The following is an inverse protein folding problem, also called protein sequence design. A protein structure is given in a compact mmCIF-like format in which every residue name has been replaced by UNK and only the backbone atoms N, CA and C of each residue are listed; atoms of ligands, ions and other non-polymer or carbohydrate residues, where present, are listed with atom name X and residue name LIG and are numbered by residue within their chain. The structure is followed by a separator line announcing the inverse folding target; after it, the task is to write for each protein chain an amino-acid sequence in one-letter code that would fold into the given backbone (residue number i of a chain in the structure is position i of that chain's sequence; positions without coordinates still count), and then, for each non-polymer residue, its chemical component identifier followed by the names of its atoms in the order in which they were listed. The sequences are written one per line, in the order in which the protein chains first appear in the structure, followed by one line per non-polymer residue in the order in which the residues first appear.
data_IF_990048738320
#
_entry.id   IF_990048738320
#
_cell.length_a   1.000
_cell.length_b   1.000
_cell.length_c   1.000
_cell.angle_alpha   90.00
_cell.angle_beta   90.00
_cell.angle_gamma   90.00
#
_symmetry.space_group_name_H-M   'P 1'
#
loop_
_entity.id
_entity.type
_entity.pdbx_description
1 polymer ?
#
# COMPACT_ATOMS: atom_id res chain seq x y z
N UNK A 1 -16.86 -4.31 19.68
CA UNK A 1 -16.70 -3.04 19.27
C UNK A 1 -16.08 -2.50 18.39
N UNK A 2 -16.42 -1.63 17.76
CA UNK A 2 -16.53 -1.31 16.46
C UNK A 2 -14.88 0.19 16.61
N UNK A 3 -14.10 -0.57 15.85
CA UNK A 3 -13.02 0.93 16.16
C UNK A 3 -13.31 1.62 14.81
N UNK A 4 -13.63 3.02 15.65
CA UNK A 4 -13.48 4.30 14.49
C UNK A 4 -12.39 4.71 13.43
N UNK A 5 -12.07 3.64 12.38
CA UNK A 5 -11.12 4.38 11.71
C UNK A 5 -11.89 5.13 10.51
N UNK A 6 -10.65 6.29 9.96
CA UNK A 6 -11.04 6.90 9.03
C UNK A 6 -9.53 7.12 8.44
N UNK A 7 -9.48 7.34 7.02
CA UNK A 7 -8.20 7.51 6.23
C UNK A 7 -8.72 8.34 5.69
N UNK A 8 -7.30 8.99 5.44
CA UNK A 8 -6.87 10.58 4.58
C UNK A 8 -5.71 10.53 3.94
N UNK A 9 -5.99 11.19 2.43
CA UNK A 9 -4.22 11.27 2.13
C UNK A 9 -3.60 12.69 2.96
N UNK A 10 -3.21 12.62 2.90
CA UNK A 10 -1.27 13.25 3.60
C UNK A 10 -0.39 13.55 3.34
N UNK A 11 0.48 14.65 3.69
CA UNK A 11 1.42 14.77 2.98
C UNK A 11 2.73 13.84 3.59
N UNK A 12 3.81 13.77 2.48
CA UNK A 12 4.78 12.38 3.24
C UNK A 12 5.34 12.72 4.44
N UNK A 13 5.54 13.56 5.04
CA UNK A 13 6.16 13.91 6.24
C UNK A 13 4.96 13.34 7.58
N UNK A 14 3.77 13.28 7.03
CA UNK A 14 2.94 12.55 8.08
C UNK A 14 3.25 11.17 8.49
N UNK A 15 3.65 10.44 7.54
CA UNK A 15 3.43 8.80 7.21
C UNK A 15 4.90 8.31 7.49
N UNK A 16 6.16 8.87 7.35
CA UNK A 16 7.63 8.74 7.40
C UNK A 16 7.64 8.19 8.82
N UNK A 17 7.38 8.82 10.15
CA UNK A 17 7.68 7.81 11.17
C UNK A 17 7.40 6.42 11.23
N UNK A 18 5.71 6.54 11.06
CA UNK A 18 5.19 5.21 11.59
C UNK A 18 5.63 3.78 10.34
N UNK A 19 5.60 4.56 9.10
CA UNK A 19 6.69 3.86 7.91
C UNK A 19 8.04 3.07 8.24
N UNK A 20 8.75 4.31 8.57
CA UNK A 20 9.77 3.74 9.41
C UNK A 20 10.56 2.63 10.37
N UNK A 21 9.15 2.94 11.36
CA UNK A 21 9.21 2.55 12.52
C UNK A 21 8.80 0.57 12.16
N UNK A 22 7.75 0.48 11.83
CA UNK A 22 7.54 -0.57 10.82
C UNK A 22 8.39 -1.16 10.39
N UNK A 23 8.20 -1.23 8.81
CA UNK A 23 9.33 -1.62 7.93
C UNK A 23 10.72 -1.39 7.76
N UNK A 24 10.92 -0.56 8.60
CA UNK A 24 13.11 -0.17 9.31
C UNK A 24 12.89 -0.31 10.27
N UNK A 25 12.66 -0.60 11.28
CA UNK A 25 13.05 -0.88 12.64
C UNK A 25 14.25 -0.74 13.32
N UNK A 26 15.57 -1.18 12.29
CA UNK A 26 16.56 -1.19 12.17
C UNK A 26 17.46 -0.03 12.13
N UNK A 27 16.62 0.73 12.11
CA UNK A 27 17.62 2.16 11.13
C UNK A 27 17.84 3.20 12.49
N UNK A 28 18.63 3.73 12.17
CA UNK A 28 19.19 4.31 13.74
C UNK A 28 18.72 5.65 13.89
N UNK A 29 18.32 6.47 14.98
CA UNK A 29 17.11 7.50 15.26
C UNK A 29 17.88 8.45 14.58
N UNK A 30 16.50 9.36 13.67
CA UNK A 30 16.59 10.24 13.11
C UNK A 30 16.49 9.92 11.59
N UNK A 31 16.48 8.72 11.01
CA UNK A 31 17.08 8.32 10.01
C UNK A 31 15.47 7.76 9.31
N UNK A 32 14.90 8.32 8.10
CA UNK A 32 13.58 8.32 7.84
C UNK A 32 13.86 6.95 6.91
N UNK A 33 13.00 5.87 6.51
CA UNK A 33 12.74 5.30 4.86
C UNK A 33 11.89 6.17 4.06
N UNK A 34 12.77 6.99 3.30
CA UNK A 34 12.00 7.53 2.12
C UNK A 34 12.78 6.84 0.88
N UNK A 35 11.56 6.59 0.17
CA UNK A 35 11.39 6.52 -1.27
C UNK A 35 11.56 7.06 -2.18
N UNK A 36 12.42 6.67 -3.47
CA UNK A 36 12.36 7.17 -4.51
C UNK A 36 10.94 7.49 -5.17
N UNK A 37 10.54 8.53 -5.42
CA UNK A 37 9.29 8.53 -5.89
C UNK A 37 7.97 9.21 -4.87
N UNK A 38 8.60 9.70 -3.64
CA UNK A 38 7.87 10.01 -2.41
C UNK A 38 7.00 11.18 -2.60
N UNK A 39 7.73 12.23 -3.22
CA UNK A 39 7.57 13.52 -3.55
C UNK A 39 7.19 14.00 -4.81
N UNK A 40 7.04 12.64 -6.17
CA UNK A 40 6.12 13.08 -7.08
C UNK A 40 5.10 13.72 -7.19
N UNK A 41 4.46 14.30 -8.23
CA UNK A 41 2.99 15.26 -8.26
C UNK A 41 1.96 13.67 -8.25
N UNK A 42 2.42 13.00 -9.10
CA UNK A 42 1.11 12.28 -8.91
C UNK A 42 1.41 10.60 -7.66
N UNK A 43 2.42 10.93 -6.71
CA UNK A 43 2.19 9.90 -5.30
C UNK A 43 1.61 10.29 -4.70
N UNK A 44 0.61 9.89 -4.13
CA UNK A 44 -0.21 9.68 -2.62
C UNK A 44 0.10 9.01 -1.31
N UNK A 45 0.02 9.61 -0.33
CA UNK A 45 0.24 8.95 0.47
C UNK A 45 -1.04 8.77 1.56
N UNK A 46 -1.25 7.72 2.22
CA UNK A 46 -2.62 7.38 2.95
C UNK A 46 -2.41 7.39 4.33
N UNK A 47 -2.96 7.61 5.04
CA UNK A 47 -2.73 7.61 6.35
C UNK A 47 -3.97 7.34 7.13
N UNK A 48 -4.10 6.07 7.92
CA UNK A 48 -5.09 5.97 8.66
C UNK A 48 -5.61 6.51 10.15
N UNK A 49 -6.27 6.90 11.00
CA UNK A 49 -6.80 7.25 12.12
C UNK A 49 -7.63 6.68 12.80
N UNK A 50 -7.08 6.78 14.15
CA UNK A 50 -8.27 6.33 15.34
C UNK A 50 -9.13 7.55 15.93
N UNK A 51 -10.31 7.89 16.08
CA UNK A 51 -11.36 8.49 16.46
C UNK A 51 -10.56 10.14 16.03
N UNK A 52 -10.32 10.82 17.36
CA UNK A 52 -9.72 12.25 16.84
C UNK A 52 -8.19 12.30 17.24
N UNK A 53 -7.42 11.12 17.51
CA UNK A 53 -6.05 10.62 17.22
C UNK A 53 -5.52 11.44 16.24
N UNK A 54 -4.22 12.39 16.25
CA UNK A 54 -3.83 12.73 15.19
C UNK A 54 -2.55 12.12 14.93
N UNK A 55 -1.94 10.67 15.71
CA UNK A 55 -0.88 10.07 15.07
C UNK A 55 -1.38 9.17 14.35
N UNK A 56 -0.89 8.84 13.02
CA UNK A 56 -1.33 7.53 12.13
C UNK A 56 -1.09 6.50 12.41
N UNK A 57 -1.73 5.45 12.70
CA UNK A 57 -1.90 3.98 12.69
C UNK A 57 -1.91 3.03 11.79
N UNK A 58 -1.56 3.25 10.68
CA UNK A 58 -1.40 2.32 9.52
C UNK A 58 -1.27 3.78 7.95
N UNK A 59 -0.38 3.16 7.14
CA UNK A 59 -0.04 4.18 6.01
C UNK A 59 0.51 3.19 4.95
N UNK A 60 0.26 4.19 3.51
CA UNK A 60 0.44 3.67 2.49
C UNK A 60 0.74 4.28 1.63
N UNK A 61 1.75 3.90 0.43
CA UNK A 61 1.85 5.05 -0.45
C UNK A 61 1.52 4.59 -2.06
N UNK A 62 0.92 5.31 -3.16
CA UNK A 62 0.20 4.94 -3.81
C UNK A 62 1.03 5.56 -5.02
N UNK A 63 1.85 5.08 -5.89
CA UNK A 63 2.53 6.07 -7.20
C UNK A 63 2.35 5.33 -8.49
N UNK A 64 2.33 6.40 -9.21
CA UNK A 64 1.94 5.55 -10.84
C UNK A 64 3.39 5.33 -11.07
N UNK A 65 2.98 3.72 -11.46
CA UNK A 65 4.09 2.53 -12.03
C UNK A 65 3.53 1.82 -12.32
N UNK A 66 4.59 1.39 -13.76
CA UNK A 66 4.25 0.00 -14.45
C UNK A 66 4.72 -0.81 -13.57
N UNK A 67 3.96 -1.89 -13.97
CA UNK A 67 4.18 -3.31 -13.28
C UNK A 67 4.69 -4.09 -14.12
N UNK A 68 6.19 -4.09 -13.25
CA UNK A 68 7.02 -5.36 -14.13
C UNK A 68 7.26 -6.02 -14.39
N UNK A 69 5.70 -7.15 -14.42
CA UNK A 69 5.39 -8.34 -15.00
C UNK A 69 4.34 -7.77 -15.96
N UNK A 70 4.09 -8.68 -17.47
CA UNK A 70 3.54 -8.52 -18.25
C UNK A 70 1.83 -8.57 -17.26
N UNK A 71 1.13 -8.07 -18.18
CA UNK A 71 -0.46 -7.94 -17.32
C UNK A 71 -1.51 -8.39 -18.74
N UNK A 72 -2.59 -8.91 -18.91
CA UNK A 72 -3.09 -9.52 -20.06
C UNK A 72 -4.53 -8.67 -19.73
N UNK A 73 -4.60 -7.23 -19.78
CA UNK A 73 -5.77 -6.43 -19.39
C UNK A 73 -5.40 -5.43 -20.56
N UNK A 74 -6.33 -5.53 -21.57
CA UNK A 74 -6.36 -4.94 -22.82
C UNK A 74 -6.74 -3.24 -22.65
N UNK A 75 -7.80 -3.17 -21.65
CA UNK A 75 -8.45 -2.08 -21.29
C UNK A 75 -7.70 -1.24 -19.73
N UNK A 76 -6.66 -1.27 -19.48
CA UNK A 76 -5.80 -0.54 -18.69
C UNK A 76 -5.07 0.78 -18.97
N UNK A 77 -5.63 1.57 -18.59
CA UNK A 77 -4.85 2.82 -19.02
C UNK A 77 -4.08 3.69 -18.29
N UNK A 78 -3.42 3.00 -16.84
CA UNK A 78 -2.91 3.79 -16.14
C UNK A 78 -2.67 2.42 -15.03
N UNK A 79 -1.30 2.46 -14.37
CA UNK A 79 -0.90 1.35 -13.34
C UNK A 79 -0.17 1.95 -12.26
N UNK A 80 -0.78 1.71 -10.81
CA UNK A 80 -0.33 2.31 -10.00
C UNK A 80 0.06 1.06 -9.31
N UNK A 81 1.36 1.59 -8.25
CA UNK A 81 2.21 0.68 -7.11
C UNK A 81 1.85 1.21 -5.94
N UNK A 82 1.59 0.16 -4.75
CA UNK A 82 0.86 0.24 -3.77
C UNK A 82 2.38 -0.16 -2.83
N UNK A 83 2.63 0.96 -2.25
CA UNK A 83 3.99 0.48 -1.46
C UNK A 83 3.95 1.29 -0.04
N UNK A 84 4.60 0.74 0.88
CA UNK A 84 5.12 1.38 2.45
C UNK A 84 3.39 1.07 3.00
N UNK A 85 3.62 -0.26 2.87
CA UNK A 85 1.86 -0.30 3.72
C UNK A 85 2.64 -0.63 4.76
N UNK A 86 2.14 -0.26 6.19
CA UNK A 86 2.30 -0.76 7.23
C UNK A 86 1.26 -0.20 8.53
N UNK A 87 1.20 -1.20 9.46
CA UNK A 87 0.46 -0.50 10.35
C UNK A 87 1.31 -0.69 11.94
N UNK A 88 0.48 0.17 12.55
CA UNK A 88 1.22 -0.05 13.85
C UNK A 88 0.99 -1.25 14.65
N UNK A 89 2.30 -1.57 15.57
CA UNK A 89 1.73 -2.59 16.13
C UNK A 89 1.17 -3.23 17.14
N UNK A 90 0.54 -1.96 17.92
CA UNK A 90 -0.47 -1.97 18.74
C UNK A 90 -1.37 -2.38 18.14
N UNK A 91 -1.83 -1.73 16.46
CA UNK A 91 -3.12 -2.05 15.86
C UNK A 91 -3.34 -2.94 14.92
N UNK A 92 -2.80 -3.73 15.13
CA UNK A 92 -2.33 -4.98 14.14
C UNK A 92 -3.77 -5.59 14.49
N UNK A 93 -4.34 -6.63 13.43
CA UNK A 93 -5.47 -7.64 13.35
C UNK A 93 -6.68 -6.62 13.35
N UNK A 94 -7.15 -5.53 13.54
CA UNK A 94 -7.98 -4.61 13.73
C UNK A 94 -8.76 -4.39 12.39
N UNK A 95 -8.61 -5.38 10.86
CA UNK A 95 -8.66 -4.92 9.57
C UNK A 95 -8.49 -3.15 9.25
N UNK A 96 -7.00 -2.96 9.89
CA UNK A 96 -6.83 -1.11 9.47
C UNK A 96 -6.29 -0.96 7.72
N UNK A 97 -5.03 -2.59 7.62
CA UNK A 97 -4.66 -2.25 6.58
C UNK A 97 -5.62 -3.03 5.17
N UNK A 98 -6.83 -3.28 5.78
CA UNK A 98 -7.76 -3.29 4.71
C UNK A 98 -8.42 -2.07 4.50
N UNK A 99 -8.54 -1.29 5.36
CA UNK A 99 -9.88 0.34 5.74
C UNK A 99 -8.70 1.05 4.56
N UNK A 100 -7.17 0.81 4.64
CA UNK A 100 -6.30 1.85 3.49
C UNK A 100 -6.33 0.96 2.10
N UNK A 101 -6.57 -0.41 2.21
CA UNK A 101 -6.56 -0.91 0.84
C UNK A 101 -8.09 -0.22 0.56
N UNK A 102 -9.31 -0.55 0.98
CA UNK A 102 -10.65 -0.19 0.74
C UNK A 102 -10.16 1.40 -0.16
N UNK A 103 -9.74 2.52 0.86
CA UNK A 103 -9.51 3.91 0.96
C UNK A 103 -8.83 4.05 -0.58
N UNK A 104 -7.57 3.21 -1.07
CA UNK A 104 -7.12 3.56 -2.14
C UNK A 104 -7.81 3.29 -3.23
N UNK A 105 -8.63 1.60 -3.47
CA UNK A 105 -9.40 1.43 -4.49
C UNK A 105 -10.44 2.24 -4.66
N UNK A 106 -10.92 2.85 -3.73
CA UNK A 106 -12.35 3.73 -3.92
C UNK A 106 -12.29 5.12 -4.45
N UNK A 107 -10.76 5.77 -4.12
CA UNK A 107 -10.09 6.48 -5.21
C UNK A 107 -9.94 6.14 -6.50
N UNK A 108 -9.01 5.51 -6.64
CA UNK A 108 -9.19 5.03 -8.36
C UNK A 108 -9.97 4.30 -8.77
N UNK A 109 -11.12 3.77 -8.20
CA UNK A 109 -12.67 4.17 -9.06
C UNK A 109 -13.06 5.19 -9.31
N UNK A 110 -12.91 6.38 -8.70
CA UNK A 110 -12.83 7.56 -9.18
C UNK A 110 -12.17 7.85 -10.08
N UNK A 111 -11.16 7.37 -10.97
CA UNK A 111 -11.02 6.91 -12.19
C UNK A 111 -11.53 6.89 -13.58
N UNK A 112 -11.98 7.62 -14.74
CA UNK A 112 -12.93 7.29 -15.75
C UNK A 112 -12.83 6.54 -16.18
N UNK A 113 -11.33 5.30 -16.34
CA UNK A 113 -11.13 4.08 -17.07
C UNK A 113 -10.67 3.18 -16.13
N UNK A 114 -10.36 1.99 -16.24
CA UNK A 114 -9.55 0.73 -15.70
C UNK A 114 -8.22 0.92 -15.19
N UNK A 115 -7.93 0.96 -14.14
CA UNK A 115 -6.49 1.21 -13.85
C UNK A 115 -6.15 -0.15 -13.37
N UNK A 116 -4.69 -0.36 -13.07
CA UNK A 116 -4.19 -1.56 -12.34
C UNK A 116 -3.75 -1.22 -11.46
N UNK A 117 -4.06 -1.70 -10.03
CA UNK A 117 -3.39 -1.61 -8.84
C UNK A 117 -2.19 -2.83 -8.41
N UNK A 118 -1.10 -2.60 -8.07
CA UNK A 118 -0.44 -3.84 -8.27
C UNK A 118 0.94 -3.40 -7.31
N UNK A 119 0.96 -4.41 -6.48
CA UNK A 119 2.33 -4.40 -5.40
C UNK A 119 2.91 -5.64 -5.63
N UNK A 120 4.24 -5.47 -4.68
CA UNK A 120 4.91 -6.79 -4.26
C UNK A 120 5.05 -6.88 -2.65
N UNK A 121 4.21 -8.56 -2.90
CA UNK A 121 3.61 -9.19 -1.69
C UNK A 121 4.19 -10.05 -1.08
N UNK A 122 4.68 -9.89 0.34
CA UNK A 122 5.40 -11.45 1.00
C UNK A 122 4.59 -12.53 0.42
N UNK A 123 5.23 -13.45 0.30
CA UNK A 123 4.73 -14.82 -0.26
C UNK A 123 3.80 -15.34 1.28
N UNK A 124 3.99 -15.22 2.71
CA UNK A 124 3.58 -15.03 3.72
C UNK A 124 1.90 -14.44 3.88
N UNK A 125 1.90 -12.99 2.87
CA UNK A 125 0.80 -12.19 2.82
C UNK A 125 -0.30 -12.43 1.70
N UNK A 126 0.10 -13.47 0.89
CA UNK A 126 -0.75 -14.28 -0.88
C UNK A 126 -1.87 -14.11 -0.21
N UNK A 127 -2.62 -14.96 0.79
CA UNK A 127 -3.62 -15.74 0.87
C UNK A 127 -4.53 -14.41 1.54
N UNK A 128 -3.97 -13.72 2.39
CA UNK A 128 -4.71 -12.18 2.61
C UNK A 128 -5.16 -11.40 1.12
N UNK A 129 -4.48 -11.17 0.44
CA UNK A 129 -4.47 -10.61 -0.74
C UNK A 129 -5.52 -11.08 -1.77
N UNK A 130 -5.52 -12.26 -1.49
CA UNK A 130 -5.80 -13.26 -2.12
C UNK A 130 -7.69 -13.27 -2.01
N UNK A 131 -7.50 -13.37 -0.45
CA UNK A 131 -9.01 -12.71 -0.12
C UNK A 131 -9.56 -11.78 -0.45
N UNK A 132 -9.27 -10.41 -1.11
CA UNK A 132 -9.28 -9.01 -1.31
C UNK A 132 -9.37 -8.94 -2.53
N UNK A 133 -9.17 -10.34 -3.48
CA UNK A 133 -9.47 -10.31 -4.98
C UNK A 133 -8.62 -9.89 -6.29
N UNK A 134 -7.05 -9.75 -5.10
CA UNK A 134 -6.38 -9.90 -5.94
C UNK A 134 -5.94 -10.95 -5.96
N UNK A 135 -4.94 -11.39 -7.75
CA UNK A 135 -4.51 -12.38 -7.77
C UNK A 135 -2.42 -12.34 -8.22
N UNK A 136 -1.70 -13.33 -8.27
CA UNK A 136 -0.42 -13.22 -8.31
C UNK A 136 -0.20 -13.28 -9.83
N UNK A 137 0.86 -12.57 -9.85
CA UNK A 137 1.29 -12.14 -11.80
C UNK A 137 2.73 -12.38 -11.50
N UNK A 138 3.05 -14.08 -12.43
CA UNK A 138 4.33 -13.88 -12.88
C UNK A 138 4.90 -15.14 -11.49
N UNK A 139 5.85 -14.95 -11.58
CA UNK A 139 6.61 -16.00 -10.38
C UNK A 139 7.38 -15.35 -9.59
N UNK A 140 7.52 -16.61 -8.14
CA UNK A 140 8.06 -16.24 -6.94
C UNK A 140 9.64 -15.46 -7.15
N UNK A 141 9.90 -14.34 -6.42
CA UNK A 141 11.22 -13.68 -6.21
C UNK A 141 11.89 -13.51 -5.12
N UNK A 142 12.73 -13.48 -4.86
CA UNK A 142 13.55 -12.96 -3.77
C UNK A 142 13.95 -11.33 -3.07
N UNK A 143 13.20 -11.11 -2.25
CA UNK A 143 14.22 -10.05 -1.97
C UNK A 143 15.05 -9.64 -0.86
N UNK A 144 16.28 -9.71 -1.34
CA UNK A 144 17.36 -9.23 -0.50
C UNK A 144 17.27 -8.73 0.70
N UNK A 145 17.51 -10.06 1.99
CA UNK A 145 17.43 -9.51 3.48
C UNK A 145 15.86 -9.75 3.64
N UNK A 146 14.51 -10.34 3.12
CA UNK A 146 13.43 -9.75 3.63
C UNK A 146 12.47 -11.04 3.24
N UNK A 147 13.00 -11.78 2.01
CA UNK A 147 12.67 -13.71 1.63
C UNK A 147 11.97 -13.26 0.07
N UNK A 148 10.83 -14.73 -0.21
CA UNK A 148 10.34 -14.50 -1.12
C UNK A 148 9.37 -13.92 -1.17
N UNK A 149 8.70 -13.21 -2.57
CA UNK A 149 7.40 -12.26 -2.86
C UNK A 149 7.02 -12.87 -3.88
N UNK A 150 5.95 -12.33 -4.39
CA UNK A 150 5.03 -12.11 -5.74
C UNK A 150 4.40 -10.89 -6.04
N UNK A 151 4.56 -10.54 -6.85
CA UNK A 151 3.71 -9.43 -7.83
C UNK A 151 2.34 -9.78 -7.35
N UNK A 152 1.44 -8.91 -7.27
CA UNK A 152 0.25 -9.27 -7.17
C UNK A 152 -0.38 -8.03 -7.57
N UNK A 153 -1.80 -8.28 -8.49
CA UNK A 153 -2.40 -7.31 -8.99
C UNK A 153 -4.09 -6.82 -9.16
N UNK A 154 -4.97 -6.55 -8.98
CA UNK A 154 -6.44 -6.09 -9.18
C UNK A 154 -6.89 -5.09 -10.38
N UNK A 155 -7.60 -5.44 -11.07
CA UNK A 155 -7.96 -4.45 -12.13
C UNK A 155 -8.93 -3.73 -11.29
N UNK A 156 -9.07 -2.21 -11.34
CA UNK A 156 -9.99 -1.56 -10.86
C UNK A 156 -10.81 -0.85 -11.59
N UNK A 157 -12.30 -1.16 -11.89
CA UNK A 157 -12.84 0.17 -12.76
C UNK A 157 -13.49 0.99 -11.95
N UNK A 158 -13.69 1.95 -13.06
CA UNK A 158 -14.39 3.34 -12.37
C UNK A 158 -15.75 3.43 -12.72
#
# INVERSE_FOLDING_TARGET
MKIDVHVRVVKSSAIYGLRTAVLRPHFPPGKLAIFEGDEDDTTRHYAAYIGTGDEPVGCATLMQRDCPAPVESGEVTAMFQLRGMAVSGDHRRKGIGQRVIASIEQDLSQVRHAVLLWFNARKSAVAFYESAGYAMLGEEFDVPGIGPHYVMCKVIEG
#
